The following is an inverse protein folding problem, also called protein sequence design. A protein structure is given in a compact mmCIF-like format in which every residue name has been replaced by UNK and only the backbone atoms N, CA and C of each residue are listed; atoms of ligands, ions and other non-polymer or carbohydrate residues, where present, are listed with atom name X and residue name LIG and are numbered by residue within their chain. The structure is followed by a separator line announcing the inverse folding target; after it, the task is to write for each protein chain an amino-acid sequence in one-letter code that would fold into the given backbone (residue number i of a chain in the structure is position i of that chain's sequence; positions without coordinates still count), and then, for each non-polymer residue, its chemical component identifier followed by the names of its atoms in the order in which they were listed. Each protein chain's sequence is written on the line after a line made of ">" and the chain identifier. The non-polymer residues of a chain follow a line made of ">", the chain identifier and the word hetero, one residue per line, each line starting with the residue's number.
data_IF_825536396200
#
_entry.id   IF_825536396200
#
_cell.length_a   1.000
_cell.length_b   1.000
_cell.length_c   1.000
_cell.angle_alpha   90.00
_cell.angle_beta   90.00
_cell.angle_gamma   90.00
#
_symmetry.space_group_name_H-M   'P 1'
#
loop_
_entity.id
_entity.type
_entity.pdbx_description
1 polymer ?
#
# COMPACT_ATOMS: atom_id res chain seq x y z
N UNK A 1 16.03 20.36 -4.17
CA UNK A 1 15.10 19.21 -3.44
C UNK A 1 15.97 18.76 -2.21
N UNK A 2 15.24 18.68 -1.59
CA UNK A 2 15.65 17.80 0.07
C UNK A 2 15.97 16.60 -0.06
N UNK A 3 17.38 16.42 0.34
CA UNK A 3 17.41 14.51 0.07
C UNK A 3 17.12 13.55 1.37
N UNK A 4 16.22 12.89 1.25
CA UNK A 4 16.06 12.22 1.67
C UNK A 4 16.79 10.94 2.33
N UNK A 5 17.14 10.54 3.61
CA UNK A 5 18.26 9.80 4.05
C UNK A 5 17.58 8.34 3.78
N UNK A 6 18.47 7.59 3.14
CA UNK A 6 18.22 6.55 2.34
C UNK A 6 17.89 5.07 3.93
N UNK A 7 17.77 6.12 5.02
CA UNK A 7 17.15 5.13 6.25
C UNK A 7 16.11 5.46 6.60
N UNK A 8 15.26 6.76 6.08
CA UNK A 8 14.35 7.36 6.49
C UNK A 8 13.30 6.05 6.19
N UNK A 9 12.23 6.15 7.26
CA UNK A 9 10.58 5.54 6.69
C UNK A 9 10.00 6.09 5.37
N UNK A 10 9.25 5.37 4.50
CA UNK A 10 8.37 6.25 3.16
C UNK A 10 7.50 6.32 3.66
N UNK A 11 7.08 7.67 3.77
CA UNK A 11 5.92 8.29 4.19
C UNK A 11 4.62 8.02 2.81
N UNK A 12 5.03 7.65 1.59
CA UNK A 12 4.31 7.31 0.45
C UNK A 12 5.13 6.16 -0.33
N UNK A 13 4.16 5.14 -0.70
CA UNK A 13 4.19 3.93 -1.14
C UNK A 13 3.64 3.75 -2.02
N UNK A 14 4.04 3.03 -3.74
CA UNK A 14 3.40 2.90 -4.78
C UNK A 14 2.94 1.82 -5.02
N UNK A 15 2.40 0.88 -4.98
CA UNK A 15 2.03 -0.96 -5.50
C UNK A 15 1.07 -0.90 -6.41
N UNK A 16 1.60 -0.82 -7.94
CA UNK A 16 1.42 -1.30 -9.01
C UNK A 16 2.11 -2.49 -9.96
N UNK A 17 1.90 -3.82 -9.19
CA UNK A 17 2.45 -5.13 -9.39
C UNK A 17 1.75 -5.25 -11.32
N UNK A 18 2.16 -6.10 -11.45
CA UNK A 18 1.79 -6.83 -13.15
C UNK A 18 0.51 -7.87 -12.89
N UNK A 19 -0.20 -7.32 -13.59
CA UNK A 19 -1.77 -7.90 -13.70
C UNK A 19 -1.50 -9.39 -13.12
N UNK A 20 -3.10 -9.69 -12.66
CA UNK A 20 -2.98 -11.22 -11.81
C UNK A 20 -1.99 -11.28 -10.41
N UNK A 21 -1.02 -10.57 -10.97
CA UNK A 21 -0.32 -10.65 -9.33
C UNK A 21 -0.64 -10.33 -7.91
N UNK A 22 -1.72 -10.91 -7.65
CA UNK A 22 -2.99 -10.39 -6.31
C UNK A 22 -2.41 -10.82 -4.76
N UNK A 23 -1.50 -11.81 -4.49
CA UNK A 23 -0.72 -12.12 -3.85
C UNK A 23 0.58 -10.89 -3.34
N UNK A 24 0.62 -10.20 -4.33
CA UNK A 24 1.97 -9.22 -4.02
C UNK A 24 1.43 -8.23 -3.79
N UNK A 25 0.69 -7.58 -3.26
CA UNK A 25 0.18 -6.50 -2.92
C UNK A 25 0.39 -6.66 -1.29
N UNK A 26 -0.29 -8.01 -0.37
CA UNK A 26 -0.43 -8.32 0.14
C UNK A 26 1.01 -8.68 1.10
N UNK A 27 1.84 -9.74 0.39
CA UNK A 27 3.46 -9.83 0.68
C UNK A 27 4.37 -8.82 0.63
N UNK A 28 4.02 -7.79 -0.49
CA UNK A 28 4.73 -6.13 -0.44
C UNK A 28 4.31 -5.53 1.17
N UNK A 29 2.92 -5.44 1.52
CA UNK A 29 2.85 -4.59 2.60
C UNK A 29 2.74 -5.44 4.08
N UNK A 30 3.20 -6.35 3.85
CA UNK A 30 3.29 -7.68 5.09
C UNK A 30 5.14 -7.22 5.32
N UNK A 31 6.12 -7.35 4.54
CA UNK A 31 7.02 -6.87 4.62
C UNK A 31 7.59 -5.58 4.66
N UNK A 32 7.32 -4.61 3.99
CA UNK A 32 7.25 -3.25 4.35
C UNK A 32 6.90 -2.96 6.08
N UNK A 33 6.08 -3.52 6.17
CA UNK A 33 6.25 -3.10 7.87
C UNK A 33 6.54 -4.17 9.02
N UNK A 34 6.97 -5.07 8.38
CA UNK A 34 8.15 -6.25 9.05
C UNK A 34 9.23 -5.82 9.00
N UNK A 35 9.89 -4.84 8.36
CA UNK A 35 10.80 -4.10 7.90
C UNK A 35 11.25 -2.68 8.40
N UNK A 36 10.27 -1.89 9.15
CA UNK A 36 9.69 -0.90 9.71
C UNK A 36 10.07 -0.10 8.65
N UNK A 37 9.65 0.05 7.11
CA UNK A 37 9.91 0.60 6.04
C UNK A 37 8.62 1.69 5.90
N UNK A 38 7.82 1.85 7.01
CA UNK A 38 6.66 2.92 6.67
C UNK A 38 6.54 3.65 8.24
N UNK A 39 6.66 4.99 7.49
CA UNK A 39 6.28 6.04 8.79
C UNK A 39 4.88 5.77 9.08
N UNK A 40 4.76 6.48 10.25
CA UNK A 40 3.99 6.69 11.09
C UNK A 40 2.48 6.59 10.41
N UNK A 41 2.57 8.01 9.74
CA UNK A 41 1.82 8.61 8.91
C UNK A 41 1.78 7.86 7.51
N UNK A 42 2.29 6.92 6.75
CA UNK A 42 2.40 6.32 5.62
C UNK A 42 1.48 5.94 5.33
N UNK A 43 1.09 6.76 4.15
CA UNK A 43 0.05 6.60 2.38
C UNK A 43 0.73 5.16 1.95
N UNK A 44 0.17 4.19 1.41
CA UNK A 44 0.06 3.38 0.63
C UNK A 44 -0.97 3.44 -0.25
N UNK A 45 -0.62 3.01 -1.55
CA UNK A 45 -1.51 3.48 -3.01
C UNK A 45 -1.41 2.09 -4.11
N UNK A 46 -2.77 1.50 -3.57
CA UNK A 46 -2.67 0.32 -4.53
C UNK A 46 -3.38 0.36 -5.80
N UNK A 47 -2.62 0.06 -6.58
CA UNK A 47 -3.69 0.32 -8.31
C UNK A 47 -3.70 -1.24 -8.70
N UNK A 48 -5.09 -1.28 -9.32
CA UNK A 48 -5.28 -2.85 -9.32
C UNK A 48 -6.32 -2.50 -10.44
N UNK A 49 -6.58 -3.87 -11.13
CA UNK A 49 -8.20 -4.25 -12.00
C UNK A 49 -9.30 -3.66 -10.89
N UNK A 50 -10.28 -3.29 -11.98
CA UNK A 50 -11.69 -3.52 -11.55
C UNK A 50 -12.02 -4.80 -11.34
N UNK A 51 -11.80 -6.08 -11.78
CA UNK A 51 -12.52 -6.97 -11.99
C UNK A 51 -11.51 -8.05 -10.64
N UNK A 52 -10.49 -7.29 -10.10
CA UNK A 52 -9.48 -7.94 -9.16
C UNK A 52 -10.44 -7.50 -7.84
N UNK A 53 -10.24 -8.73 -6.59
CA UNK A 53 -10.27 -8.38 -5.34
C UNK A 53 -9.02 -8.20 -4.91
N UNK A 54 -8.55 -7.57 -4.10
CA UNK A 54 -7.31 -7.94 -3.12
C UNK A 54 -7.48 -7.54 -1.47
N UNK A 55 -6.79 -8.69 -1.12
CA UNK A 55 -7.28 -8.86 0.31
C UNK A 55 -5.79 -7.86 0.80
N UNK A 56 -6.59 -6.87 2.15
CA UNK A 56 -5.34 -6.14 2.96
C UNK A 56 -5.10 -7.77 4.05
N UNK A 57 -3.82 -7.44 4.25
CA UNK A 57 -3.23 -8.03 5.37
C UNK A 57 -3.85 -7.66 6.59
N UNK A 58 -3.42 -8.25 8.11
CA UNK A 58 -3.83 -7.82 9.12
C UNK A 58 -3.14 -6.51 9.47
N UNK A 59 -3.58 -5.44 10.31
CA UNK A 59 -3.03 -4.06 10.84
C UNK A 59 -3.15 -3.38 9.21
N UNK A 60 -3.64 -2.76 8.56
CA UNK A 60 -3.95 -2.68 7.35
C UNK A 60 -5.21 -2.01 7.48
N UNK A 61 -5.80 -0.63 6.75
CA UNK A 61 -7.15 -0.67 6.49
C UNK A 61 -7.00 0.45 5.26
N UNK A 62 -7.97 0.01 4.47
CA UNK A 62 -8.43 0.53 3.95
C UNK A 62 -9.58 2.12 3.77
N UNK A 63 -9.07 3.65 3.48
CA UNK A 63 -10.21 4.70 4.01
C UNK A 63 -10.05 5.44 3.20
N UNK A 64 -9.89 5.52 1.54
CA UNK A 64 -10.17 5.74 0.43
C UNK A 64 -9.88 4.42 -0.65
N UNK A 65 -11.38 4.34 -1.47
CA UNK A 65 -11.13 3.90 -2.75
C UNK A 65 -11.67 4.82 -3.63
N UNK A 66 -10.96 4.73 -5.06
CA UNK A 66 -11.97 5.30 -6.06
C UNK A 66 -11.28 4.75 -7.43
N UNK A 67 -12.54 5.03 -8.64
CA UNK A 67 -12.08 4.04 -9.77
C UNK A 67 -12.06 4.76 -10.67
N UNK A 68 -10.87 4.83 -11.60
CA UNK A 68 -10.58 5.17 -13.10
C UNK A 68 -10.50 4.49 -14.10
N UNK A 69 -11.73 4.50 -15.03
CA UNK A 69 -11.60 3.59 -16.07
C UNK A 69 -11.78 2.31 -15.58
N UNK A 70 -10.84 1.23 -15.54
CA UNK A 70 -11.16 0.18 -15.74
C UNK A 70 -9.90 -0.58 -14.04
N UNK A 71 -9.42 0.70 -13.77
CA UNK A 71 -8.47 0.97 -12.71
C UNK A 71 -9.19 1.41 -11.51
N UNK A 72 -8.61 0.27 -10.21
CA UNK A 72 -9.10 0.82 -8.87
C UNK A 72 -7.94 1.14 -8.68
N UNK A 73 -8.31 2.28 -7.38
CA UNK A 73 -7.19 3.00 -6.57
C UNK A 73 -7.57 2.59 -5.23
N UNK A 74 -7.00 1.57 -4.46
CA UNK A 74 -7.03 1.77 -2.83
C UNK A 74 -6.13 3.04 -1.89
N UNK A 75 -6.43 3.61 -1.28
CA UNK A 75 -5.52 4.00 -0.34
C UNK A 75 -5.63 3.50 1.22
N UNK A 76 -4.61 3.47 1.65
CA UNK A 76 -4.02 2.19 2.51
C UNK A 76 -3.27 3.05 3.50
N UNK A 77 -3.78 2.57 4.61
CA UNK A 77 -2.63 2.92 5.89
C UNK A 77 -2.78 2.28 6.82
N UNK A 78 -1.42 2.08 8.04
CA UNK A 78 -1.58 0.97 8.87
C UNK A 78 -2.96 1.11 10.28
N UNK A 79 -3.52 0.26 10.64
CA UNK A 79 -4.37 0.48 11.77
C UNK A 79 -3.96 1.33 12.82
N UNK A 80 -4.33 1.79 13.44
CA UNK A 80 -4.11 2.18 14.25
C UNK A 80 -3.92 1.07 15.53
N UNK A 81 -2.60 1.04 16.42
CA UNK A 81 -2.26 0.40 17.90
C UNK A 81 -3.19 0.75 18.86
N UNK A 82 -4.38 0.46 18.94
CA UNK A 82 -5.00 0.52 20.13
C UNK A 82 -4.62 0.34 21.67
#
# INVERSE_FOLDING_TARGET
>A
IERMDPNDPFTMVVLDPPYRMREAYADALTRLRGAGLLAQDAVMILEYSQDDDIALPEGFICYDERRYGAARIRLVREADSE
#
